data_IF_071924614088
#
_entry.id   IF_071924614088
#
_cell.length_a   1.000
_cell.length_b   1.000
_cell.length_c   1.000
_cell.angle_alpha   90.00
_cell.angle_beta   90.00
_cell.angle_gamma   90.00
#
_symmetry.space_group_name_H-M   'P 1'
#
loop_
_entity.id
_entity.type
_entity.pdbx_description
1 polymer ?
#
# COMPACT_ATOMS: atom_id res chain seq x y z
N UNK A 1 16.98 -5.10 5.29
CA UNK A 1 16.66 -6.22 4.29
C UNK A 1 17.56 -5.78 2.85
N UNK A 2 17.30 -7.10 2.51
CA UNK A 2 18.74 -7.29 1.37
C UNK A 2 18.38 -6.81 -0.28
N UNK A 3 17.60 -6.97 -0.76
CA UNK A 3 17.28 -6.13 -1.90
C UNK A 3 17.24 -4.70 -1.84
N UNK A 4 16.65 -3.68 -0.73
CA UNK A 4 17.36 -2.83 -0.93
C UNK A 4 18.42 -2.35 -1.04
N UNK A 5 19.71 -3.22 -0.35
CA UNK A 5 20.96 -3.03 -0.70
C UNK A 5 21.38 -3.39 -1.44
N UNK A 6 21.13 -4.77 -2.43
CA UNK A 6 21.27 -4.45 -3.82
C UNK A 6 20.93 -3.71 -4.75
N UNK A 7 19.71 -2.81 -4.63
CA UNK A 7 19.35 -1.84 -5.21
C UNK A 7 20.16 0.15 -4.70
N UNK A 8 20.88 -0.12 -4.17
CA UNK A 8 21.54 0.83 -3.38
C UNK A 8 21.33 1.76 -3.04
N UNK A 9 19.85 1.31 -1.83
CA UNK A 9 18.76 2.20 -1.61
C UNK A 9 18.90 1.90 -0.15
N UNK A 10 18.50 3.04 0.50
CA UNK A 10 18.61 3.33 2.45
C UNK A 10 17.31 1.94 2.27
N UNK A 11 17.88 1.25 3.50
CA UNK A 11 16.40 0.42 3.86
C UNK A 11 14.99 0.96 4.11
N UNK A 12 14.18 0.44 3.84
CA UNK A 12 13.20 0.74 3.77
C UNK A 12 12.84 0.58 5.35
N UNK A 13 11.43 1.80 5.57
CA UNK A 13 11.09 1.77 7.11
C UNK A 13 10.49 0.57 7.16
N UNK A 14 10.02 0.57 8.55
CA UNK A 14 9.40 -0.54 9.77
C UNK A 14 8.48 -0.65 8.78
N UNK A 15 7.71 -2.48 8.88
CA UNK A 15 6.46 -2.34 8.04
C UNK A 15 5.10 -1.76 8.80
N UNK A 16 5.49 -1.38 9.99
CA UNK A 16 4.44 -0.68 10.52
C UNK A 16 4.16 0.82 10.66
N UNK A 17 5.52 1.15 10.22
CA UNK A 17 5.27 2.83 9.77
C UNK A 17 4.91 3.03 8.21
N UNK A 18 5.44 2.18 7.27
CA UNK A 18 4.99 2.01 5.98
C UNK A 18 3.38 2.25 6.11
N UNK A 19 3.00 0.96 6.89
CA UNK A 19 1.14 1.03 7.38
C UNK A 19 0.68 1.95 7.28
N UNK A 20 1.12 2.45 8.61
CA UNK A 20 0.94 3.85 9.39
C UNK A 20 0.73 4.73 8.56
N UNK A 21 1.71 5.44 7.65
CA UNK A 21 1.88 6.30 6.63
C UNK A 21 0.79 5.65 5.22
N UNK A 22 0.53 4.44 5.21
CA UNK A 22 -0.22 4.26 4.43
C UNK A 22 -2.17 5.00 4.57
N UNK A 23 -2.36 4.05 6.26
CA UNK A 23 -3.85 4.83 6.82
C UNK A 23 -3.62 6.11 6.93
N UNK A 24 -2.56 6.89 7.32
CA UNK A 24 -2.34 8.50 7.56
C UNK A 24 -2.83 9.14 6.03
N UNK A 25 -2.56 8.57 4.90
CA UNK A 25 -2.71 9.09 3.81
C UNK A 25 -3.70 9.09 3.40
N UNK A 26 -4.63 7.48 3.24
CA UNK A 26 -5.38 7.52 2.77
C UNK A 26 -6.99 8.36 3.50
N UNK A 27 -6.59 8.18 4.77
CA UNK A 27 -7.52 9.12 5.76
C UNK A 27 -8.15 10.82 5.47
N UNK A 28 -6.37 11.12 5.00
CA UNK A 28 -6.47 12.36 4.24
C UNK A 28 -7.00 12.62 2.70
N UNK A 29 -7.21 11.19 1.67
CA UNK A 29 -7.73 11.83 0.55
C UNK A 29 -9.25 11.68 0.47
N UNK A 30 -9.82 10.44 1.36
CA UNK A 30 -11.16 10.28 1.32
C UNK A 30 -11.79 11.63 1.71
N UNK A 31 -12.70 12.27 0.84
CA UNK A 31 -13.58 13.02 1.11
C UNK A 31 -14.73 12.79 2.76
N UNK A 32 -15.40 13.53 2.17
CA UNK A 32 -16.36 13.43 3.88
C UNK A 32 -17.24 12.18 2.92
N UNK A 33 -17.52 11.17 4.06
CA UNK A 33 -18.61 10.16 3.93
C UNK A 33 -19.73 9.96 3.44
N UNK A 34 -20.64 9.44 2.66
CA UNK A 34 -22.21 9.11 2.94
C UNK A 34 -22.73 8.88 4.23
N UNK A 35 -23.97 9.17 4.51
CA UNK A 35 -24.49 8.64 5.65
C UNK A 35 -24.71 7.14 5.62
N UNK A 36 -26.00 6.82 4.11
CA UNK A 36 -26.14 5.94 3.87
C UNK A 36 -24.83 4.32 3.80
N UNK A 37 -24.66 3.58 4.04
CA UNK A 37 -23.90 2.24 4.57
C UNK A 37 -23.05 2.31 3.58
N UNK A 38 -24.12 1.53 1.98
CA UNK A 38 -23.75 1.60 0.98
C UNK A 38 -22.90 2.05 0.02
N UNK A 39 -23.63 3.38 0.02
CA UNK A 39 -22.96 4.22 -0.73
C UNK A 39 -21.28 4.72 0.10
N UNK A 40 -21.25 4.88 0.98
CA UNK A 40 -20.10 5.10 1.80
C UNK A 40 -18.75 3.61 1.52
N UNK A 41 -19.78 2.49 1.42
CA UNK A 41 -18.93 1.10 1.22
C UNK A 41 -18.14 1.58 -0.74
N UNK A 42 -18.91 2.22 -1.13
CA UNK A 42 -18.90 2.34 -2.96
C UNK A 42 -17.85 3.43 -3.05
N UNK A 43 -18.00 4.44 -1.91
CA UNK A 43 -16.80 5.34 -2.12
C UNK A 43 -15.36 5.04 -1.40
N UNK A 44 -15.36 4.35 -0.66
CA UNK A 44 -14.32 3.85 -0.13
C UNK A 44 -13.54 2.94 -1.00
N UNK A 45 -14.11 2.17 -1.54
CA UNK A 45 -14.08 0.93 -2.36
C UNK A 45 -13.15 1.96 -3.77
N UNK A 46 -14.13 2.78 -4.44
CA UNK A 46 -13.46 3.70 -5.42
C UNK A 46 -12.07 4.38 -4.99
N UNK A 47 -11.82 4.81 -3.99
CA UNK A 47 -10.51 5.32 -3.57
C UNK A 47 -9.44 4.57 -3.33
N UNK A 48 -9.79 3.59 -2.73
CA UNK A 48 -8.87 1.76 -2.26
C UNK A 48 -8.29 1.03 -3.25
N UNK A 49 -9.41 1.10 -4.45
CA UNK A 49 -8.84 0.38 -6.01
C UNK A 49 -7.59 0.23 -6.31
N UNK A 50 -7.51 1.77 -6.59
CA UNK A 50 -6.28 2.02 -7.30
C UNK A 50 -4.83 1.68 -6.58
N UNK A 51 -4.87 2.08 -5.34
CA UNK A 51 -3.85 0.96 -4.44
C UNK A 51 -3.89 -0.47 -4.40
N UNK A 52 -4.56 -0.90 -4.30
CA UNK A 52 -4.87 -2.57 -4.57
C UNK A 52 -4.40 -2.76 -5.78
N UNK A 53 -4.59 -1.97 -6.91
CA UNK A 53 -4.09 -2.76 -8.26
C UNK A 53 -2.67 -2.38 -8.39
N UNK A 54 -2.46 -0.99 -7.79
CA UNK A 54 -0.98 -1.09 -8.17
C UNK A 54 -0.24 -1.83 -7.07
N UNK A 55 -0.79 -2.27 -6.41
CA UNK A 55 0.28 -3.60 -5.21
C UNK A 55 0.45 -4.59 -5.41
N UNK A 56 -0.93 -5.07 -6.37
CA UNK A 56 -1.04 -6.21 -7.35
C UNK A 56 -0.38 -6.46 -8.54
N UNK A 57 0.24 -5.30 -9.05
CA UNK A 57 0.55 -5.03 -10.00
C UNK A 57 1.97 -5.18 -10.24
N UNK A 58 2.61 -4.51 -9.05
CA UNK A 58 3.97 -4.55 -8.41
C UNK A 58 4.49 -6.40 -8.11
N UNK A 59 3.61 -7.03 -7.80
CA UNK A 59 3.99 -8.26 -6.79
C UNK A 59 3.78 -9.23 -8.06
N UNK A 60 2.85 -9.25 -9.28
CA UNK A 60 2.94 -9.64 -10.46
C UNK A 60 3.88 -9.69 -11.57
N UNK A 61 4.54 -8.39 -11.17
CA UNK A 61 5.69 -7.92 -12.12
C UNK A 61 6.93 -7.92 -11.15
N UNK A 62 7.22 -9.08 -10.15
CA UNK A 62 7.82 -9.11 -9.07
C UNK A 62 9.21 -10.36 -9.97
N UNK A 63 10.52 -10.06 -9.73
CA UNK A 63 11.63 -10.71 -10.21
C UNK A 63 11.38 -11.71 -9.10
N UNK A 64 11.98 -13.13 -9.60
CA UNK A 64 12.45 -14.31 -9.25
C UNK A 64 13.95 -14.08 -8.38
N UNK A 65 13.48 -14.27 -6.92
CA UNK A 65 14.76 -13.86 -6.17
C UNK A 65 15.81 -14.69 -5.69
N UNK A 66 16.64 -13.83 -6.46
CA UNK A 66 18.36 -14.29 -6.15
C UNK A 66 19.24 -13.54 -5.64
N UNK A 67 20.73 -13.56 -4.82
CA UNK A 67 21.44 -13.00 -4.50
C UNK A 67 21.85 -12.09 -5.13
N UNK A 68 22.17 -12.43 -6.56
CA UNK A 68 23.32 -12.06 -7.40
C UNK A 68 21.89 -11.07 -8.94
N UNK A 69 20.93 -10.44 -8.36
CA UNK A 69 20.01 -9.54 -9.30
C UNK A 69 20.44 -8.40 -9.73
N UNK A 70 20.06 -8.12 -10.37
CA UNK A 70 20.38 -6.53 -11.19
C UNK A 70 19.99 -5.06 -9.99
N UNK A 71 20.25 -4.15 -10.13
CA UNK A 71 20.13 -2.88 -8.91
C UNK A 71 18.48 -2.75 -8.92
N UNK A 72 18.33 -2.75 -10.47
CA UNK A 72 16.86 -2.75 -11.31
C UNK A 72 15.89 -3.64 -10.69
N UNK A 73 16.03 -4.95 -10.69
CA UNK A 73 15.28 -6.04 -9.98
C UNK A 73 14.70 -6.00 -8.45
N UNK A 74 16.31 -5.74 -7.62
CA UNK A 74 16.35 -5.62 -6.70
C UNK A 74 15.27 -4.29 -5.94
N UNK A 75 15.46 -3.45 -7.17
CA UNK A 75 14.35 -1.90 -6.85
C UNK A 75 13.05 -2.51 -6.64
N UNK A 76 12.73 -3.10 -7.89
CA UNK A 76 10.91 -3.37 -7.99
C UNK A 76 10.50 -4.15 -6.75
N UNK A 77 11.87 -5.20 -6.25
CA UNK A 77 11.24 -5.96 -4.99
C UNK A 77 11.07 -4.68 -3.75
N UNK A 78 11.92 -3.89 -3.65
CA UNK A 78 11.70 -2.54 -2.57
C UNK A 78 10.35 -2.14 -2.67
N UNK A 79 10.14 -1.43 -4.15
CA UNK A 79 8.50 -0.94 -4.59
C UNK A 79 7.75 -1.76 -4.35
N UNK A 80 7.48 -2.95 -4.35
CA UNK A 80 6.36 -3.98 -4.51
C UNK A 80 5.97 -4.23 -1.93
N UNK A 81 7.15 -4.42 -2.23
CA UNK A 81 7.48 -4.32 -0.47
C UNK A 81 6.58 -3.13 -0.01
N UNK A 82 6.74 -1.85 -0.50
CA UNK A 82 6.44 -0.44 0.04
C UNK A 82 4.99 -0.39 -0.15
N UNK A 83 4.52 -0.69 -1.31
CA UNK A 83 3.16 -0.92 -1.90
C UNK A 83 2.07 -1.35 -1.52
N UNK A 84 2.87 -2.94 -0.72
CA UNK A 84 1.78 -3.90 -0.25
C UNK A 84 1.36 -3.58 1.32
N UNK A 85 2.44 -2.40 2.26
CA UNK A 85 2.52 -2.79 3.32
C UNK A 85 1.81 -0.84 3.29
N UNK A 86 1.81 -0.12 2.27
CA UNK A 86 1.63 0.98 2.81
C UNK A 86 -0.30 0.61 2.21
N UNK A 87 -0.36 -0.28 1.26
CA UNK A 87 -2.37 -0.27 0.74
C UNK A 87 -2.91 -1.12 1.79
N UNK A 88 -2.00 -2.26 2.51
CA UNK A 88 -2.45 -2.52 3.74
C UNK A 88 -2.58 -1.45 5.30
N UNK A 89 -1.98 -0.73 5.22
CA UNK A 89 -2.47 0.85 5.93
C UNK A 89 -3.96 1.73 5.49
N UNK A 90 -3.83 1.91 4.25
CA UNK A 90 -5.14 2.45 3.37
C UNK A 90 -6.13 1.27 3.91
N UNK A 91 -5.97 0.19 3.89
CA UNK A 91 -7.30 -1.11 3.95
C UNK A 91 -8.14 -1.06 5.09
N UNK A 92 -6.71 -0.84 5.98
CA UNK A 92 -7.02 -0.24 7.84
C UNK A 92 -8.02 0.66 7.45
N UNK A 93 -7.89 2.10 7.58
CA UNK A 93 -7.96 2.97 7.35
C UNK A 93 -9.50 2.90 6.77
N UNK A 94 -10.01 2.64 5.21
CA UNK A 94 -11.13 2.17 4.86
C UNK A 94 -11.99 1.43 5.71
N UNK A 95 -11.61 0.15 6.01
CA UNK A 95 -12.51 -0.71 7.13
C UNK A 95 -12.73 -0.13 8.58
N UNK A 96 -12.38 1.12 9.23
CA UNK A 96 -12.34 1.97 10.27
C UNK A 96 -13.55 3.02 10.01
N UNK A 97 -13.21 3.76 8.97
CA UNK A 97 -14.32 4.83 8.24
C UNK A 97 -15.31 3.80 7.79
N UNK A 98 -15.22 2.48 7.33
CA UNK A 98 -17.00 2.04 6.94
C UNK A 98 -17.48 1.41 8.19
N UNK A 99 -16.83 0.82 9.26
CA UNK A 99 -17.50 0.97 10.20
C UNK A 99 -17.98 2.06 11.54
N UNK A 100 -17.33 2.90 10.99
CA UNK A 100 -17.57 4.69 11.85
C UNK A 100 -19.23 5.07 11.93
N UNK A 101 -19.72 4.92 12.93
CA UNK A 101 -20.86 5.55 13.53
C UNK A 101 -21.03 7.08 12.50
N UNK A 102 -22.09 7.01 11.64
CA UNK A 102 -22.36 8.19 11.01
C UNK A 102 -22.49 9.48 11.88
#
# INVERSE_FOLDING_TARGET
MQAAHLAHLPPPEQEEVIAQNGHALFLKLVPSLPVPHRERGAVLEEAFRPLLLTASDYLEAMPALSTDMPPAAAQRIVRAYVAVHWTRGAQNAAMTLYNSPA
#
